data_IF_797833447921
#
_entry.id   IF_797833447921
#
_cell.length_a   1.000
_cell.length_b   1.000
_cell.length_c   1.000
_cell.angle_alpha   90.00
_cell.angle_beta   90.00
_cell.angle_gamma   90.00
#
_symmetry.space_group_name_H-M   'P 1'
#
loop_
_entity.id
_entity.type
_entity.pdbx_description
1 polymer ?
#
# COMPACT_ATOMS: atom_id res chain seq x y z
N UNK A 1 2.43 -7.95 9.84
CA UNK A 1 2.89 -7.08 8.85
C UNK A 1 3.96 -5.99 10.09
N UNK A 2 4.45 -5.44 9.82
CA UNK A 2 5.41 -4.33 10.75
C UNK A 2 4.84 -2.73 9.64
N UNK A 3 4.38 -2.13 10.06
CA UNK A 3 3.71 -0.66 9.95
C UNK A 3 5.28 -0.26 10.01
N UNK A 4 5.72 -0.34 8.10
CA UNK A 4 6.61 0.85 7.97
C UNK A 4 6.19 2.37 8.47
N UNK A 5 6.82 2.83 8.84
CA UNK A 5 6.29 4.74 9.75
C UNK A 5 6.36 5.11 8.49
N UNK A 6 5.33 5.99 7.81
CA UNK A 6 5.67 6.61 6.98
C UNK A 6 6.83 7.99 6.50
N UNK A 7 7.41 7.77 7.76
CA UNK A 7 8.69 8.77 7.24
C UNK A 7 9.81 7.49 6.90
N UNK A 8 9.33 6.07 6.66
CA UNK A 8 10.50 5.38 6.14
C UNK A 8 9.75 5.75 3.91
N UNK A 9 8.90 6.07 3.98
CA UNK A 9 8.12 6.10 2.42
C UNK A 9 9.14 7.12 1.67
N UNK A 10 9.50 8.16 2.95
CA UNK A 10 10.23 9.35 2.14
C UNK A 10 11.36 9.49 2.23
N UNK A 11 11.99 8.26 2.46
CA UNK A 11 13.54 7.99 2.42
C UNK A 11 14.07 6.96 1.58
N UNK A 12 12.39 6.54 0.61
CA UNK A 12 12.55 5.32 -0.19
C UNK A 12 12.78 5.99 -1.34
N UNK A 13 13.29 5.22 -2.38
CA UNK A 13 13.29 5.57 -3.98
C UNK A 13 12.53 5.74 -4.91
N UNK A 14 11.95 5.92 -6.08
CA UNK A 14 10.67 6.14 -6.55
C UNK A 14 10.30 4.90 -7.32
N UNK A 15 11.47 3.91 -7.49
CA UNK A 15 11.54 2.91 -8.36
C UNK A 15 10.97 1.62 -7.03
N UNK A 16 11.59 1.96 -5.93
CA UNK A 16 11.24 1.11 -4.79
C UNK A 16 9.77 1.65 -4.27
N UNK A 17 9.54 2.67 -4.72
CA UNK A 17 8.17 2.96 -4.06
C UNK A 17 6.93 2.06 -4.83
N UNK A 18 7.46 2.22 -6.13
CA UNK A 18 6.80 1.69 -7.02
C UNK A 18 6.21 0.42 -6.97
N UNK A 19 7.13 -0.29 -6.84
CA UNK A 19 7.76 -1.72 -7.09
C UNK A 19 6.98 -2.45 -5.22
N UNK A 20 6.82 -1.76 -4.23
CA UNK A 20 6.03 -1.90 -2.90
C UNK A 20 4.69 -1.71 -3.28
N UNK A 21 4.71 -0.21 -4.15
CA UNK A 21 2.99 -0.40 -4.50
C UNK A 21 2.41 -1.11 -5.13
N UNK A 22 3.27 -1.90 -6.51
CA UNK A 22 2.26 -2.78 -7.10
C UNK A 22 2.25 -3.99 -6.11
N UNK A 23 3.44 -4.24 -5.45
CA UNK A 23 3.02 -6.07 -4.79
C UNK A 23 1.87 -5.65 -3.23
N UNK A 24 2.02 -4.73 -2.92
CA UNK A 24 0.41 -3.85 -2.07
C UNK A 24 -0.83 -4.27 -3.13
N UNK A 25 -0.81 -3.92 -4.18
CA UNK A 25 -1.83 -3.94 -5.04
C UNK A 25 -2.33 -5.76 -5.32
N UNK A 26 -1.70 -6.56 -5.23
CA UNK A 26 -1.96 -7.39 -6.21
C UNK A 26 -2.17 -8.61 -4.71
N UNK A 27 -1.55 -8.16 -3.48
CA UNK A 27 -1.57 -8.56 -1.94
C UNK A 27 -3.37 -8.27 -1.58
N UNK A 28 -3.45 -7.13 -2.15
CA UNK A 28 -4.83 -6.81 -1.70
C UNK A 28 -6.16 -7.11 -2.89
N UNK A 29 -5.50 -7.51 -3.69
CA UNK A 29 -6.31 -8.63 -4.86
C UNK A 29 -6.87 -9.48 -4.13
N UNK A 30 -5.69 -10.58 -3.84
CA UNK A 30 -5.43 -11.89 -3.20
C UNK A 30 -6.91 -11.87 -2.27
N UNK A 31 -6.22 -11.19 -1.16
CA UNK A 31 -7.21 -10.99 0.18
C UNK A 31 -7.89 -10.65 0.11
N UNK A 32 -9.27 -10.19 -0.73
CA UNK A 32 -10.52 -9.61 -1.26
C UNK A 32 -10.74 -10.75 -1.79
N UNK A 33 -9.78 -11.11 -2.80
CA UNK A 33 -10.80 -12.77 -3.33
C UNK A 33 -10.95 -14.06 -2.20
N UNK A 34 -9.70 -14.15 -1.44
CA UNK A 34 -9.57 -14.80 -0.38
C UNK A 34 -10.57 -14.81 0.79
N UNK A 35 -11.23 -13.62 1.07
CA UNK A 35 -12.76 -12.82 2.21
C UNK A 35 -13.51 -13.07 1.33
N UNK A 36 -13.18 -13.05 0.59
CA UNK A 36 -14.75 -12.97 -0.48
C UNK A 36 -15.46 -15.05 -0.68
N UNK A 37 -13.91 -15.66 -1.15
CA UNK A 37 -14.27 -17.36 -0.81
C UNK A 37 -14.03 -17.40 0.50
N UNK A 38 -13.32 -17.55 1.41
CA UNK A 38 -13.62 -17.85 2.94
C UNK A 38 -14.37 -17.05 4.12
N UNK A 39 -15.04 -16.45 3.71
CA UNK A 39 -16.33 -15.48 4.50
C UNK A 39 -15.88 -15.05 5.70
N UNK A 40 -14.55 -15.04 6.57
CA UNK A 40 -14.26 -15.16 8.26
C UNK A 40 -13.07 -14.76 8.17
N UNK A 41 -12.25 -14.19 6.90
CA UNK A 41 -11.09 -13.56 7.07
C UNK A 41 -10.68 -12.50 7.48
N UNK A 42 -9.80 -12.29 8.29
CA UNK A 42 -10.00 -10.89 9.10
C UNK A 42 -9.60 -9.27 8.55
N UNK A 43 -11.02 -8.86 8.39
CA UNK A 43 -10.95 -7.68 7.16
C UNK A 43 -10.62 -6.14 7.72
N UNK A 44 -9.95 -6.49 8.69
CA UNK A 44 -8.92 -5.43 9.64
C UNK A 44 -8.00 -5.14 8.71
N UNK A 45 -7.25 -6.37 7.88
CA UNK A 45 -5.70 -6.46 7.51
C UNK A 45 -6.17 -5.89 5.86
N UNK A 46 -7.59 -5.98 5.06
CA UNK A 46 -8.05 -5.24 3.96
C UNK A 46 -7.97 -3.35 4.25
N UNK A 47 -8.52 -3.61 5.33
CA UNK A 47 -8.71 -1.69 5.57
C UNK A 47 -7.21 -1.79 5.89
N UNK A 48 -6.36 -1.77 6.90
CA UNK A 48 -4.82 -1.57 7.08
C UNK A 48 -4.28 -1.62 5.71
N UNK A 49 -3.75 -2.46 4.72
CA UNK A 49 -3.06 -2.68 3.18
C UNK A 49 -4.07 -1.54 2.61
N UNK A 50 -5.40 -0.79 2.52
CA UNK A 50 -5.71 -0.01 1.73
C UNK A 50 -5.35 1.11 2.09
N UNK A 51 -4.84 1.41 3.71
CA UNK A 51 -4.49 2.83 3.55
C UNK A 51 -3.14 3.07 3.74
N UNK A 52 -2.40 1.59 3.35
CA UNK A 52 -0.72 1.65 3.03
C UNK A 52 -0.73 2.19 1.69
N UNK A 53 -1.64 1.85 0.94
CA UNK A 53 -1.58 1.87 -0.56
C UNK A 53 -1.83 3.54 -0.80
N UNK A 54 -2.55 4.13 -0.55
CA UNK A 54 -3.51 5.30 -0.31
C UNK A 54 -1.78 6.32 0.58
N UNK A 55 -1.00 6.11 0.85
CA UNK A 55 -0.24 6.83 1.74
C UNK A 55 1.11 6.20 0.88
N UNK A 56 1.04 5.41 0.23
CA UNK A 56 2.63 5.46 -0.80
C UNK A 56 1.85 6.47 -2.04
N UNK A 57 0.79 6.11 -2.76
CA UNK A 57 0.40 7.12 -3.96
C UNK A 57 0.40 8.74 -2.75
N UNK A 58 -0.05 9.16 -2.02
CA UNK A 58 -0.22 10.63 -1.72
C UNK A 58 1.69 11.07 -1.60
N UNK A 59 2.91 10.20 -1.25
CA UNK A 59 4.19 10.30 -1.57
C UNK A 59 4.32 10.32 -2.88
N UNK A 60 3.98 9.63 -3.67
CA UNK A 60 4.14 9.96 -5.37
C UNK A 60 4.12 10.90 -5.72
N UNK A 61 2.07 11.46 -5.70
CA UNK A 61 1.80 12.34 -5.84
C UNK A 61 2.62 13.81 -5.16
N UNK A 62 2.55 14.08 -4.26
CA UNK A 62 3.69 15.17 -3.36
C UNK A 62 4.99 14.97 -3.91
N UNK A 63 5.85 14.28 -4.11
CA UNK A 63 7.21 14.10 -5.16
C UNK A 63 7.08 14.66 -6.71
N UNK A 64 5.76 14.53 -7.37
CA UNK A 64 4.88 14.53 -8.80
C UNK A 64 4.97 15.83 -8.71
N UNK A 65 4.34 16.76 -7.59
CA UNK A 65 3.80 18.03 -7.51
C UNK A 65 4.87 18.96 -6.98
N UNK A 66 5.97 18.53 -6.18
CA UNK A 66 6.99 19.60 -5.68
C UNK A 66 7.46 19.64 -6.97
N UNK A 67 7.74 18.59 -8.23
CA UNK A 67 8.60 18.85 -9.63
C UNK A 67 7.80 19.58 -10.36
N UNK A 68 6.95 20.36 -9.28
CA UNK A 68 6.01 21.52 -11.03
C UNK A 68 6.25 22.97 -10.33
#
# INVERSE_FOLDING_TARGET
MALKKYTEFAGLDNEVLERDLRQAVEELSRLRVEHKVKGLQNPVQIRHLRKEIAKMKTEMTKRSSTHA
#
